data_IF_302878082040
#
_entry.id   IF_302878082040
#
_cell.length_a   1.000
_cell.length_b   1.000
_cell.length_c   1.000
_cell.angle_alpha   90.00
_cell.angle_beta   90.00
_cell.angle_gamma   90.00
#
_symmetry.space_group_name_H-M   'P 1'
#
loop_
_entity.id
_entity.type
_entity.pdbx_description
1 polymer ?
#
# COMPACT_ATOMS: atom_id res chain seq x y z
N UNK A 1 -6.07 -1.17 28.47
CA UNK A 1 -6.34 -1.78 27.25
C UNK A 1 -6.04 -1.10 26.56
N UNK A 2 -4.94 -1.73 25.43
CA UNK A 2 -4.03 -1.71 24.34
C UNK A 2 -4.94 -2.75 23.47
N UNK A 3 -5.69 -1.45 21.83
CA UNK A 3 -5.73 -2.05 20.94
C UNK A 3 -4.84 -2.13 20.16
N UNK A 4 -4.32 -3.60 19.59
CA UNK A 4 -3.37 -3.86 18.75
C UNK A 4 -4.51 -4.16 17.54
N UNK A 5 -4.21 -3.25 16.22
CA UNK A 5 -4.19 -3.30 14.80
C UNK A 5 -3.70 -4.96 14.54
N UNK A 6 -4.63 -5.47 13.70
CA UNK A 6 -4.00 -7.01 13.40
C UNK A 6 -3.17 -6.61 11.88
N UNK A 7 -2.65 -7.33 11.59
CA UNK A 7 -1.71 -7.34 10.06
C UNK A 7 -2.87 -6.90 8.89
N UNK A 8 -3.83 -7.59 9.54
CA UNK A 8 -4.86 -7.34 7.81
C UNK A 8 -5.64 -5.95 8.15
N UNK A 9 -5.83 -5.36 9.10
CA UNK A 9 -6.27 -3.77 9.46
C UNK A 9 -5.18 -3.14 8.80
N UNK A 10 -4.24 -3.33 9.41
CA UNK A 10 -3.43 -2.34 8.96
C UNK A 10 -2.86 -2.44 7.22
N UNK A 11 -2.99 -3.14 7.17
CA UNK A 11 -2.81 -3.74 5.57
C UNK A 11 -3.75 -3.09 4.95
N UNK A 12 -5.17 -2.99 4.80
CA UNK A 12 -6.07 -2.19 4.85
C UNK A 12 -6.37 -1.44 4.98
N UNK A 13 -5.97 -0.11 5.86
CA UNK A 13 -5.51 1.06 6.53
C UNK A 13 -4.67 1.89 5.16
N UNK A 14 -3.30 0.80 5.11
CA UNK A 14 -2.16 0.79 4.40
C UNK A 14 -2.91 1.29 2.47
N UNK A 15 -4.01 0.11 2.25
CA UNK A 15 -4.22 0.33 1.07
C UNK A 15 -5.30 1.44 0.71
N UNK A 16 -6.19 1.80 1.62
CA UNK A 16 -6.64 2.96 1.22
C UNK A 16 -6.33 3.91 1.62
N UNK A 17 -5.54 4.70 2.59
CA UNK A 17 -4.14 5.59 2.11
C UNK A 17 -4.31 5.83 0.57
N UNK A 18 -3.10 4.59 0.11
CA UNK A 18 -2.76 4.76 -1.03
C UNK A 18 -3.39 5.05 -1.86
N UNK A 19 -4.20 4.37 -2.40
CA UNK A 19 -5.76 4.37 -2.88
C UNK A 19 -6.26 5.65 -3.00
N UNK A 20 -6.17 6.50 -2.24
CA UNK A 20 -7.22 7.55 -2.00
C UNK A 20 -6.06 8.42 -2.51
N UNK A 21 -5.17 8.44 -2.76
CA UNK A 21 -4.03 9.37 -3.05
C UNK A 21 -3.97 9.80 -4.60
N UNK A 22 -3.50 10.44 -5.30
CA UNK A 22 -3.52 10.78 -6.48
C UNK A 22 -1.85 9.45 -6.67
N UNK A 23 -1.60 9.41 -7.91
CA UNK A 23 -0.61 8.16 -8.16
C UNK A 23 0.75 9.00 -7.58
N UNK A 24 0.99 10.03 -7.30
CA UNK A 24 2.32 10.76 -7.04
C UNK A 24 2.83 10.75 -5.58
N UNK A 25 3.44 10.73 -4.58
CA UNK A 25 3.81 10.29 -3.44
C UNK A 25 5.05 11.89 -3.07
N UNK A 26 4.84 11.54 -1.81
CA UNK A 26 6.62 12.43 -1.85
C UNK A 26 7.55 11.21 -1.07
N UNK A 27 8.94 12.05 -1.36
CA UNK A 27 9.89 10.87 -0.72
C UNK A 27 9.79 10.40 0.76
N UNK A 28 9.01 11.46 1.68
CA UNK A 28 8.83 11.30 3.13
C UNK A 28 7.76 9.99 2.89
N UNK A 29 7.01 9.70 2.06
CA UNK A 29 6.00 8.87 2.42
C UNK A 29 6.51 7.60 2.31
N UNK A 30 7.92 7.29 1.58
CA UNK A 30 8.11 6.40 1.13
C UNK A 30 8.46 5.10 2.53
N UNK A 31 8.23 5.58 3.57
CA UNK A 31 8.45 4.44 5.00
C UNK A 31 7.04 3.74 4.88
N UNK A 32 6.05 4.55 4.33
CA UNK A 32 4.25 3.89 4.20
C UNK A 32 4.44 3.04 3.48
N UNK A 33 5.23 3.11 2.69
CA UNK A 33 5.26 1.80 1.08
C UNK A 33 6.14 0.73 1.81
N UNK A 34 7.51 1.11 2.56
CA UNK A 34 8.41 0.28 3.04
C UNK A 34 7.35 -0.82 4.19
N UNK A 35 6.32 0.21 4.82
CA UNK A 35 5.51 -0.88 5.43
C UNK A 35 4.58 -2.13 4.81
N UNK A 36 3.68 -1.44 3.26
CA UNK A 36 2.94 -1.85 2.84
C UNK A 36 3.30 -3.11 2.38
N UNK A 37 4.62 -2.67 1.47
CA UNK A 37 5.45 -4.12 1.12
C UNK A 37 5.48 -5.01 1.84
N UNK A 38 6.07 -4.64 3.22
CA UNK A 38 6.18 -6.13 4.10
C UNK A 38 4.77 -6.32 4.59
N UNK A 39 3.75 -5.92 4.72
CA UNK A 39 2.56 -6.22 4.93
C UNK A 39 2.06 -7.16 3.97
N UNK A 40 2.33 -6.67 2.76
CA UNK A 40 1.41 -7.61 1.26
C UNK A 40 2.30 -9.08 1.31
N UNK A 41 3.51 -8.89 1.79
CA UNK A 41 4.20 -10.00 1.83
C UNK A 41 3.93 -10.84 2.60
N UNK A 42 3.41 -11.03 4.00
CA UNK A 42 2.73 -11.30 4.65
C UNK A 42 1.26 -12.16 4.44
N UNK A 43 0.67 -11.55 3.19
CA UNK A 43 -0.50 -12.01 3.12
C UNK A 43 -0.20 -12.96 1.63
N UNK A 44 1.08 -13.11 1.06
CA UNK A 44 1.46 -13.80 -0.30
C UNK A 44 1.11 -12.71 -1.02
N UNK A 45 1.05 -11.69 -0.88
CA UNK A 45 0.61 -10.91 -2.14
C UNK A 45 2.38 -10.35 -1.91
N UNK A 46 2.41 -10.25 -3.81
CA UNK A 46 4.03 -9.30 -4.61
C UNK A 46 3.42 -7.74 -4.20
N UNK A 47 5.27 -7.75 -3.68
CA UNK A 47 5.23 -5.87 -3.22
C UNK A 47 4.91 -5.32 -4.62
N UNK A 48 4.83 -3.88 -4.22
CA UNK A 48 4.18 -2.81 -4.98
C UNK A 48 6.02 -2.26 -5.66
N UNK A 49 6.17 -1.79 -6.60
CA UNK A 49 7.82 -1.37 -7.42
C UNK A 49 7.16 0.08 -7.77
N UNK A 50 7.97 0.91 -7.69
CA UNK A 50 7.65 2.24 -8.11
C UNK A 50 8.58 2.88 -8.48
N UNK A 51 8.51 3.80 -9.16
CA UNK A 51 9.49 4.62 -10.19
C UNK A 51 9.49 6.12 -9.11
N UNK A 52 11.01 6.60 -9.41
CA UNK A 52 11.52 7.75 -8.57
C UNK A 52 11.59 8.38 -9.51
N UNK A 53 11.21 9.53 -8.77
CA UNK A 53 11.55 11.23 -10.00
C UNK A 53 12.67 11.79 -9.58
N UNK A 54 13.33 12.59 -10.39
CA UNK A 54 14.09 13.57 -10.14
C UNK A 54 13.85 14.77 -8.71
N UNK A 55 12.39 15.02 -8.44
CA UNK A 55 11.75 15.62 -7.66
C UNK A 55 11.59 15.75 -6.19
N UNK A 56 12.10 14.48 -5.75
CA UNK A 56 12.31 13.84 -4.78
C UNK A 56 10.56 13.30 -4.48
N UNK A 57 9.92 12.59 -5.31
CA UNK A 57 9.22 12.16 -5.37
C UNK A 57 8.73 10.70 -5.82
N UNK A 58 7.86 9.71 -5.87
CA UNK A 58 7.74 8.19 -6.33
C UNK A 58 6.27 7.80 -6.43
N UNK A 59 6.17 6.88 -7.93
CA UNK A 59 5.27 7.15 -8.94
C UNK A 59 4.58 6.17 -8.70
N UNK A 60 3.34 5.53 -8.21
CA UNK A 60 2.66 4.26 -8.86
C UNK A 60 1.78 3.94 -9.89
N UNK A 61 2.24 2.96 -10.56
CA UNK A 61 2.36 2.94 -11.86
C UNK A 61 0.61 2.08 -12.21
N UNK A 62 0.07 2.39 -13.04
CA UNK A 62 -1.59 2.65 -13.29
C UNK A 62 -1.77 0.63 -13.08
N UNK A 63 -0.87 0.33 -13.26
CA UNK A 63 -1.03 -1.45 -13.30
C UNK A 63 -1.00 -2.25 -11.73
N UNK A 64 0.17 -0.93 -10.81
CA UNK A 64 0.50 -1.34 -9.08
C UNK A 64 -0.74 -0.41 -8.86
N UNK A 65 -1.72 0.52 -9.37
CA UNK A 65 -2.95 0.88 -8.79
C UNK A 65 -3.97 -0.14 -8.54
N UNK A 66 -3.98 -0.60 -9.80
CA UNK A 66 -5.16 -1.56 -10.40
C UNK A 66 -4.82 -3.07 -9.21
N UNK A 67 -3.91 -3.71 -9.29
CA UNK A 67 -3.12 -4.32 -8.15
C UNK A 67 -4.15 -4.50 -6.64
N UNK A 68 -3.53 -3.57 -6.27
CA UNK A 68 -3.63 -2.70 -4.84
C UNK A 68 -5.27 -2.76 -4.52
N UNK A 69 -5.71 -2.15 -5.51
CA UNK A 69 -7.41 -1.80 -5.77
C UNK A 69 -8.03 -3.66 -5.54
N UNK A 70 -7.33 -4.47 -6.26
CA UNK A 70 -8.16 -5.60 -6.52
C UNK A 70 -7.56 -6.84 -4.68
N UNK A 71 -6.44 -6.35 -4.65
CA UNK A 71 -5.96 -6.65 -3.61
C UNK A 71 -7.10 -6.38 -2.09
N UNK A 72 -6.69 -5.25 -1.70
CA UNK A 72 -7.97 -4.40 -1.61
C UNK A 72 -9.16 -4.78 -1.25
N UNK A 73 -9.76 -5.12 -2.22
CA UNK A 73 -11.56 -5.59 -2.64
C UNK A 73 -11.25 -7.01 -1.54
N UNK A 74 -10.61 -7.78 -2.26
CA UNK A 74 -10.24 -9.05 -1.92
C UNK A 74 -10.42 -9.76 -0.20
N UNK A 75 -9.17 -8.61 0.03
CA UNK A 75 -9.37 -8.59 2.03
C UNK A 75 -10.38 -7.82 2.83
N UNK A 76 -10.94 -6.74 2.00
CA UNK A 76 -12.29 -6.03 2.75
C UNK A 76 -13.16 -7.57 2.60
N UNK A 77 -13.62 -8.11 1.77
CA UNK A 77 -14.63 -9.18 1.43
C UNK A 77 -14.25 -10.27 2.54
N UNK A 78 -12.69 -10.64 2.88
CA UNK A 78 -12.83 -11.70 3.77
C UNK A 78 -13.15 -11.25 5.10
N UNK A 79 -13.19 -9.95 5.27
CA UNK A 79 -13.27 -9.95 7.00
C UNK A 79 -14.67 -10.25 7.56
#
# INVERSE_FOLDING_TARGET
MFWRKTDKERLIGLLEWFLSHDWEFRKSDYENLKVLNTLLLRFDIEPVWVNFSIWDCFYLKEVERERLLEAYKKLKDEQ
#
